data_IF_331902123917
#
_entry.id   IF_331902123917
#
_cell.length_a   1.000
_cell.length_b   1.000
_cell.length_c   1.000
_cell.angle_alpha   90.00
_cell.angle_beta   90.00
_cell.angle_gamma   90.00
#
_symmetry.space_group_name_H-M   'P 1'
#
loop_
_entity.id
_entity.type
_entity.pdbx_description
1 polymer ?
#
# COMPACT_ATOMS: atom_id res chain seq x y z
N UNK A 1 -21.38 -0.03 0.02
CA UNK A 1 -20.25 -0.57 -0.95
C UNK A 1 -19.40 0.56 -1.32
N UNK A 2 -17.92 0.20 -1.38
CA UNK A 2 -16.95 1.15 -2.39
C UNK A 2 -16.48 0.29 -2.94
N UNK A 3 -16.54 0.87 -4.48
CA UNK A 3 -14.95 0.31 -5.37
C UNK A 3 -14.31 0.81 -5.12
N UNK A 4 -13.25 -0.25 -4.36
CA UNK A 4 -11.96 -0.47 -3.96
C UNK A 4 -11.42 -1.60 -3.81
N UNK A 5 -10.07 -1.95 -4.25
CA UNK A 5 -9.50 -3.03 -3.88
C UNK A 5 -7.97 -2.81 -3.42
N UNK A 6 -7.50 -3.36 -2.29
CA UNK A 6 -6.00 -3.98 -1.85
C UNK A 6 -5.84 -4.49 -2.72
N UNK A 7 -6.31 -5.39 -3.22
CA UNK A 7 -5.33 -6.97 -3.64
C UNK A 7 -5.02 -6.39 -5.33
N UNK A 8 -5.25 -5.57 -6.47
CA UNK A 8 -5.21 -4.36 -6.87
C UNK A 8 -6.29 -4.85 -8.45
N UNK A 9 -6.48 -5.62 -8.06
CA UNK A 9 -7.64 -6.52 -9.17
C UNK A 9 -9.52 -5.53 -8.92
N UNK A 10 -10.01 -5.71 -9.82
CA UNK A 10 -11.27 -5.36 -9.60
C UNK A 10 -11.92 -5.60 -8.42
N UNK A 11 -12.44 -4.42 -7.77
CA UNK A 11 -13.26 -5.34 -6.24
C UNK A 11 -13.58 -4.15 -5.96
N UNK A 12 -14.70 -4.91 -4.62
CA UNK A 12 -15.52 -3.70 -4.01
C UNK A 12 -14.85 -4.25 -2.36
N UNK A 13 -15.64 -3.06 -1.65
CA UNK A 13 -15.57 -3.03 -0.29
C UNK A 13 -16.83 -2.70 0.21
N UNK A 14 -17.50 -4.40 0.63
CA UNK A 14 -18.66 -4.16 1.14
C UNK A 14 -18.50 -4.09 2.80
N UNK A 15 -19.29 -2.90 3.60
CA UNK A 15 -19.59 -2.34 4.92
C UNK A 15 -20.54 -2.31 5.11
N UNK A 16 -21.28 -3.18 6.36
CA UNK A 16 -22.35 -3.42 6.58
C UNK A 16 -22.03 -3.92 8.04
N UNK A 17 -23.52 -3.82 9.24
CA UNK A 17 -23.77 -4.13 10.43
C UNK A 17 -22.56 -5.44 10.64
N UNK A 18 -22.32 -5.79 11.48
CA UNK A 18 -22.30 -7.05 11.82
C UNK A 18 -22.96 -8.17 11.70
N UNK A 19 -23.94 -7.95 12.22
CA UNK A 19 -25.29 -9.27 12.22
C UNK A 19 -25.51 -9.29 11.41
N UNK A 20 -25.41 -8.63 9.84
CA UNK A 20 -25.61 -8.73 8.58
C UNK A 20 -24.41 -9.64 7.82
N UNK A 21 -23.06 -9.59 8.22
CA UNK A 21 -22.02 -10.17 7.47
C UNK A 21 -22.36 -11.43 7.28
N UNK A 22 -22.91 -12.65 7.92
CA UNK A 22 -22.58 -13.71 7.77
C UNK A 22 -23.27 -14.10 6.60
N UNK A 23 -24.74 -13.20 6.08
CA UNK A 23 -25.60 -13.78 5.37
C UNK A 23 -24.86 -12.99 4.29
N UNK A 24 -24.49 -11.84 4.01
CA UNK A 24 -23.72 -11.51 2.64
C UNK A 24 -22.26 -12.41 2.19
N UNK A 25 -21.82 -12.60 3.11
CA UNK A 25 -20.41 -13.74 3.00
C UNK A 25 -21.11 -14.95 2.49
N UNK A 26 -22.22 -15.51 2.89
CA UNK A 26 -22.56 -16.97 2.21
C UNK A 26 -22.89 -16.72 1.08
N UNK A 27 -23.88 -15.22 0.53
CA UNK A 27 -24.54 -15.08 -0.42
C UNK A 27 -23.38 -14.83 -1.34
N UNK A 28 -22.07 -14.21 -1.00
CA UNK A 28 -20.67 -13.86 -2.05
C UNK A 28 -20.36 -15.31 -2.42
N UNK A 29 -20.64 -16.48 -1.33
CA UNK A 29 -19.89 -18.07 -1.54
C UNK A 29 -20.88 -18.58 -2.61
N UNK A 30 -21.83 -18.25 -2.27
CA UNK A 30 -23.02 -19.09 -3.20
C UNK A 30 -22.70 -18.43 -4.76
N UNK A 31 -22.59 -17.67 -4.49
CA UNK A 31 -22.13 -16.47 -5.99
C UNK A 31 -21.19 -17.08 -6.74
N UNK A 32 -20.34 -18.02 -5.99
CA UNK A 32 -19.22 -18.78 -6.66
C UNK A 32 -17.43 -17.65 -6.22
N UNK A 33 -17.85 -16.82 -5.20
CA UNK A 33 -16.57 -16.11 -4.93
C UNK A 33 -15.65 -16.78 -4.12
N UNK A 34 -14.33 -17.34 -4.06
CA UNK A 34 -13.62 -18.17 -3.71
C UNK A 34 -12.50 -17.54 -2.23
N UNK A 35 -12.87 -17.49 -1.45
CA UNK A 35 -12.04 -16.82 -0.18
C UNK A 35 -10.36 -17.18 -0.21
N UNK A 36 -9.74 -16.30 0.34
CA UNK A 36 -8.46 -16.09 0.28
C UNK A 36 -8.04 -15.74 1.60
N UNK A 37 -6.96 -15.83 2.04
CA UNK A 37 -6.26 -15.71 3.11
C UNK A 37 -5.42 -14.25 3.17
N UNK A 38 -5.00 -13.78 4.42
CA UNK A 38 -4.29 -12.58 4.39
C UNK A 38 -2.90 -12.44 3.83
N UNK A 39 -2.38 -13.83 3.76
CA UNK A 39 -0.89 -14.00 3.19
C UNK A 39 -0.80 -13.84 1.72
N UNK A 40 -2.07 -14.32 1.36
CA UNK A 40 -2.26 -14.39 -0.20
C UNK A 40 -2.69 -12.32 -0.52
N UNK A 41 -3.39 -12.05 0.33
CA UNK A 41 -3.72 -11.11 -0.02
C UNK A 41 -2.78 -9.93 -0.08
N UNK A 42 -1.56 -10.17 1.15
CA UNK A 42 -0.49 -9.16 0.89
C UNK A 42 0.49 -9.48 0.24
N UNK A 43 0.43 -10.69 -0.41
CA UNK A 43 1.50 -10.99 -1.97
C UNK A 43 0.58 -9.95 -2.79
N UNK A 44 -0.44 -10.42 -2.64
CA UNK A 44 -1.13 -9.43 -4.78
C UNK A 44 -1.14 -7.83 -4.34
N UNK A 45 -1.28 -7.21 -3.07
CA UNK A 45 -1.03 -5.60 -2.94
C UNK A 45 0.31 -5.24 -3.13
N UNK A 46 1.61 -6.32 -3.10
CA UNK A 46 2.59 -6.19 -2.81
C UNK A 46 3.09 -5.85 -4.79
N UNK A 47 2.30 -7.17 -5.08
CA UNK A 47 2.85 -6.83 -6.50
C UNK A 47 2.32 -5.81 -7.33
N UNK A 48 1.40 -5.09 -6.57
CA UNK A 48 0.51 -3.58 -7.61
C UNK A 48 1.51 -2.97 -6.82
N UNK A 49 2.51 -2.93 -5.96
CA UNK A 49 3.15 -2.21 -5.40
C UNK A 49 2.63 -1.35 -4.29
N UNK A 50 0.96 -1.42 -3.91
CA UNK A 50 0.56 -1.27 -3.05
C UNK A 50 1.04 -1.01 -1.57
N UNK A 51 0.83 -0.19 -0.49
CA UNK A 51 1.45 -0.05 0.84
C UNK A 51 0.67 0.18 1.77
N UNK A 52 1.31 -0.72 2.88
CA UNK A 52 0.32 -1.65 3.93
C UNK A 52 0.88 -0.34 5.23
N UNK A 53 -0.22 -0.20 5.73
CA UNK A 53 0.10 0.85 6.91
C UNK A 53 0.72 0.18 8.35
N UNK A 54 1.66 0.87 8.89
CA UNK A 54 3.00 0.32 10.04
C UNK A 54 3.60 -0.50 8.62
N UNK A 55 3.28 -1.18 8.05
CA UNK A 55 4.54 -2.40 7.35
C UNK A 55 5.44 -1.50 6.39
N UNK A 56 5.13 -0.95 5.79
CA UNK A 56 5.60 -0.20 4.59
C UNK A 56 5.63 1.71 4.75
N UNK A 57 4.63 1.74 5.24
CA UNK A 57 4.39 3.49 5.70
C UNK A 57 4.08 3.55 7.34
N UNK A 58 4.41 4.79 8.14
CA UNK A 58 4.39 5.05 8.73
C UNK A 58 4.76 6.32 8.97
N UNK A 59 3.77 7.45 10.59
CA UNK A 59 4.15 8.81 10.60
C UNK A 59 6.20 9.28 10.10
N UNK A 60 7.01 8.08 10.16
CA UNK A 60 8.33 8.68 10.25
C UNK A 60 8.66 8.63 8.86
N UNK A 61 7.59 8.75 7.91
CA UNK A 61 7.94 9.25 6.41
C UNK A 61 6.92 9.96 5.81
N UNK A 62 7.63 11.13 4.99
CA UNK A 62 7.01 11.73 4.32
C UNK A 62 5.79 11.20 3.12
N UNK A 63 5.11 11.86 2.17
CA UNK A 63 3.90 11.48 1.01
C UNK A 63 5.35 11.17 -0.23
N UNK A 64 6.34 12.14 0.11
CA UNK A 64 7.27 11.46 -1.24
C UNK A 64 8.40 10.68 -0.96
N UNK A 65 8.44 10.73 0.34
CA UNK A 65 9.58 9.22 0.49
C UNK A 65 8.73 7.52 0.37
N UNK A 66 7.15 7.95 0.24
CA UNK A 66 6.43 6.67 0.24
C UNK A 66 6.11 6.93 -0.83
N UNK A 67 6.65 7.78 -1.92
CA UNK A 67 6.01 7.52 -3.16
C UNK A 67 4.39 8.06 -3.39
N UNK A 68 3.92 8.66 -3.05
CA UNK A 68 2.29 8.83 -2.48
C UNK A 68 1.99 10.41 -2.88
N UNK A 69 3.08 10.83 -3.65
CA UNK A 69 2.97 12.13 -4.58
C UNK A 69 1.70 12.36 -5.11
N UNK A 70 1.10 11.72 -6.05
CA UNK A 70 -0.34 11.25 -7.01
C UNK A 70 -1.10 11.80 -6.05
N UNK A 71 -1.42 11.39 -4.96
CA UNK A 71 -2.60 11.84 -3.83
C UNK A 71 -2.76 13.24 -3.55
N UNK A 72 -1.00 13.72 -3.44
CA UNK A 72 -1.12 14.93 -3.04
C UNK A 72 -1.73 16.04 -3.79
N UNK A 73 -2.24 16.81 -3.82
CA UNK A 73 -2.75 17.91 -4.86
C UNK A 73 -1.85 19.30 -4.58
N UNK A 74 -0.83 19.56 -5.06
CA UNK A 74 -0.01 20.45 -4.89
C UNK A 74 -0.63 21.80 -5.54
N UNK A 75 -1.19 21.65 -6.67
CA UNK A 75 -1.46 23.10 -7.57
C UNK A 75 -3.37 23.35 -6.82
N UNK A 76 -3.30 22.43 -5.61
CA UNK A 76 -5.12 22.90 -4.68
C UNK A 76 -4.43 24.43 -4.43
N UNK A 77 -5.42 25.69 -4.70
CA UNK A 77 -5.26 26.80 -4.26
C UNK A 77 -5.37 26.98 -2.65
N UNK A 78 -6.26 26.20 -2.20
CA UNK A 78 -6.14 26.10 -0.73
C UNK A 78 -5.26 26.08 0.21
N UNK A 79 -4.30 26.13 1.15
CA UNK A 79 -3.87 25.37 1.95
C UNK A 79 -4.52 24.13 2.74
N UNK A 80 -3.16 23.74 2.98
CA UNK A 80 -3.54 22.18 3.87
C UNK A 80 -2.44 22.19 4.78
N UNK A 81 -2.23 21.40 5.59
CA UNK A 81 -1.80 21.12 6.51
C UNK A 81 0.05 20.11 6.15
N UNK A 82 1.10 20.46 6.17
CA UNK A 82 1.72 19.97 5.34
C UNK A 82 1.89 20.54 4.11
N UNK A 83 1.41 21.05 3.37
CA UNK A 83 1.79 21.36 2.04
C UNK A 83 3.21 22.41 1.60
N UNK A 84 3.08 23.65 2.46
CA UNK A 84 4.70 24.22 2.53
C UNK A 84 5.69 23.50 2.68
N UNK A 85 5.84 22.02 3.57
CA UNK A 85 7.25 21.21 3.77
C UNK A 85 7.82 20.06 2.78
N UNK A 86 5.99 19.63 2.50
CA UNK A 86 6.10 19.06 1.27
C UNK A 86 6.34 20.16 -0.17
N UNK A 87 6.27 20.73 -0.87
CA UNK A 87 6.99 21.62 -1.45
C UNK A 87 8.29 22.30 -1.66
N UNK A 88 8.68 21.70 -0.08
CA UNK A 88 10.11 22.07 -0.21
C UNK A 88 10.92 21.09 -0.62
N UNK A 89 10.34 20.08 0.22
CA UNK A 89 10.93 18.47 0.00
C UNK A 89 11.13 18.12 -1.16
N UNK A 90 9.87 18.44 -2.19
CA UNK A 90 9.72 18.25 -3.13
C UNK A 90 10.74 19.28 -4.06
N UNK A 91 11.65 20.47 -3.80
CA UNK A 91 12.77 21.41 -4.71
C UNK A 91 13.65 20.73 -4.11
N UNK A 92 14.28 20.11 -2.85
CA UNK A 92 15.15 19.73 -2.48
C UNK A 92 15.40 18.64 -2.89
N UNK A 93 14.48 17.51 -3.19
CA UNK A 93 14.56 15.82 -3.16
C UNK A 93 13.88 15.81 -2.06
N UNK A 94 13.63 13.96 -1.42
CA UNK A 94 13.19 13.43 -0.96
C UNK A 94 15.03 12.15 -0.14
N UNK A 95 15.33 12.55 0.69
CA UNK A 95 16.59 11.68 0.99
C UNK A 95 16.15 10.24 0.56
N UNK A 96 14.76 9.54 1.30
CA UNK A 96 14.92 8.49 0.87
C UNK A 96 13.62 7.99 0.16
N UNK A 97 13.64 6.32 -0.39
CA UNK A 97 12.28 6.41 -1.54
C UNK A 97 12.12 4.99 -1.24
N UNK A 98 10.79 5.28 -1.36
CA UNK A 98 10.05 3.51 -1.10
C UNK A 98 10.26 3.22 -2.28
N UNK A 99 10.99 1.79 -2.83
CA UNK A 99 10.75 1.14 -4.07
C UNK A 99 10.73 -0.38 -3.71
N UNK A 100 9.68 -1.00 -4.90
CA UNK A 100 9.46 -1.99 -4.56
C UNK A 100 10.17 -3.09 -5.52
N UNK A 101 10.52 -4.20 -4.79
CA UNK A 101 12.29 -5.00 -5.60
C UNK A 101 11.38 -6.21 -5.93
N UNK A 102 12.25 -7.19 -6.92
CA UNK A 102 11.93 -8.59 -7.11
C UNK A 102 13.44 -9.17 -7.03
N UNK A 103 13.07 -9.70 -5.70
CA UNK A 103 14.22 -10.54 -4.94
C UNK A 103 14.22 -11.65 -5.94
N UNK A 104 15.65 -12.41 -6.50
CA UNK A 104 15.91 -14.09 -6.36
C UNK A 104 15.94 -14.78 -5.52
N UNK A 105 15.08 -15.04 -4.61
CA UNK A 105 15.23 -16.13 -3.26
C UNK A 105 14.58 -17.47 -3.63
N UNK A 106 14.53 -17.50 -4.67
CA UNK A 106 14.49 -19.28 -4.65
C UNK A 106 13.26 -19.66 -4.35
N UNK A 107 13.38 -20.73 -3.37
CA UNK A 107 12.10 -21.15 -1.97
C UNK A 107 11.85 -20.18 -1.19
N UNK A 108 12.64 -19.09 -0.62
CA UNK A 108 12.59 -18.43 0.41
C UNK A 108 12.48 -17.16 0.24
N UNK A 109 11.25 -16.59 0.69
CA UNK A 109 11.33 -14.99 1.08
C UNK A 109 12.79 -14.43 2.07
N UNK A 110 13.09 -13.04 1.90
CA UNK A 110 14.15 -12.31 2.29
C UNK A 110 13.79 -12.17 3.44
N UNK A 111 14.50 -12.85 4.73
CA UNK A 111 13.96 -11.82 6.26
C UNK A 111 13.77 -10.53 6.17
N UNK A 112 12.82 -10.30 7.23
CA UNK A 112 11.84 -9.14 7.68
C UNK A 112 13.53 -8.13 8.09
N UNK A 113 13.61 -7.40 7.69
CA UNK A 113 14.66 -6.16 7.76
C UNK A 113 15.75 -5.97 7.05
N UNK A 114 16.10 -6.92 6.32
CA UNK A 114 16.82 -7.35 5.70
C UNK A 114 18.12 -6.14 5.13
N UNK A 115 19.35 -5.88 5.03
CA UNK A 115 19.83 -4.85 4.37
C UNK A 115 20.00 -5.17 2.97
N UNK A 116 19.47 -3.64 2.31
CA UNK A 116 20.13 -3.85 1.02
C UNK A 116 21.61 -3.70 0.74
N UNK A 117 22.36 -4.45 -0.36
CA UNK A 117 23.53 -3.73 -0.58
C UNK A 117 23.66 -3.52 -2.44
N UNK A 118 24.18 -1.83 -2.35
CA UNK A 118 24.29 -1.87 -4.05
C UNK A 118 25.47 -1.26 -4.35
N UNK A 119 26.23 -2.09 -5.17
CA UNK A 119 28.03 -1.57 -5.52
C UNK A 119 28.96 -1.71 -3.88
N UNK A 120 28.72 -2.93 -3.18
CA UNK A 120 29.70 -2.62 -1.95
C UNK A 120 29.04 -1.53 -0.91
N UNK A 121 27.68 -0.59 -0.83
CA UNK A 121 27.14 -0.10 0.12
C UNK A 121 26.01 -0.06 0.23
N UNK A 122 25.41 -0.11 2.11
CA UNK A 122 24.06 -0.12 2.08
C UNK A 122 23.36 0.85 1.83
#
# INVERSE_FOLDING_TARGET
MIRVSFAGELGWEIHAENAAMPAIYAAVLEAGAKPFGMYALNSLRIEKGYRAWKGDLSTDYSMLEGGLERFVKFDKPEAFNGKAALLTEKQQGSKKRFVTLRVDAGACDAPYMSTLWHNGKI
#
